data_IF_955801910695
#
_entry.id   IF_955801910695
#
_cell.length_a   1.000
_cell.length_b   1.000
_cell.length_c   1.000
_cell.angle_alpha   90.00
_cell.angle_beta   90.00
_cell.angle_gamma   90.00
#
_symmetry.space_group_name_H-M   'P 1'
#
loop_
_entity.id
_entity.type
_entity.pdbx_description
1 polymer ?
#
# COMPACT_ATOMS: atom_id res chain seq x y z
N UNK A 1 -65.64 -20.68 -6.17
CA UNK A 1 -64.12 -21.59 -6.95
C UNK A 1 -63.66 -20.99 -7.93
N UNK A 2 -64.26 -20.06 -8.86
CA UNK A 2 -63.80 -19.46 -9.59
C UNK A 2 -62.82 -17.91 -9.29
N UNK A 3 -63.52 -17.22 -8.19
CA UNK A 3 -62.52 -16.11 -7.17
C UNK A 3 -61.05 -17.03 -7.03
N UNK A 4 -61.08 -18.19 -6.64
CA UNK A 4 -59.90 -18.69 -5.79
C UNK A 4 -59.08 -19.56 -6.60
N UNK A 5 -59.35 -19.87 -8.13
CA UNK A 5 -58.65 -20.15 -9.21
C UNK A 5 -57.69 -18.91 -9.34
N UNK A 6 -58.36 -17.30 -9.55
CA UNK A 6 -57.55 -16.30 -9.95
C UNK A 6 -56.34 -15.80 -8.91
N UNK A 7 -56.67 -16.16 -7.68
CA UNK A 7 -55.77 -15.65 -6.65
C UNK A 7 -54.55 -16.37 -6.49
N UNK A 8 -54.60 -17.84 -6.89
CA UNK A 8 -53.61 -18.49 -6.54
C UNK A 8 -52.49 -18.46 -8.32
N UNK A 9 -53.18 -17.94 -9.27
CA UNK A 9 -52.65 -17.76 -9.99
C UNK A 9 -51.71 -16.62 -10.11
N UNK A 10 -52.46 -15.29 -9.81
CA UNK A 10 -51.65 -13.91 -9.32
C UNK A 10 -50.19 -14.00 -8.45
N UNK A 11 -50.57 -14.84 -6.79
CA UNK A 11 -49.78 -15.06 -6.18
C UNK A 11 -48.07 -16.13 -6.72
N UNK A 12 -48.83 -17.02 -7.51
CA UNK A 12 -47.24 -17.52 -8.40
C UNK A 12 -46.69 -16.24 -9.62
N UNK A 13 -47.33 -15.78 -9.99
CA UNK A 13 -46.30 -14.43 -11.04
C UNK A 13 -46.05 -13.78 -9.88
N UNK A 14 -46.38 -13.01 -8.86
CA UNK A 14 -45.99 -12.45 -8.23
C UNK A 14 -44.53 -12.94 -7.24
N UNK A 15 -45.07 -13.98 -7.05
CA UNK A 15 -43.96 -14.82 -6.27
C UNK A 15 -42.61 -15.42 -7.80
N UNK A 16 -43.04 -15.15 -8.90
CA UNK A 16 -42.07 -15.74 -9.61
C UNK A 16 -41.09 -14.07 -9.85
N UNK A 17 -42.12 -13.21 -10.19
CA UNK A 17 -41.35 -11.42 -10.52
C UNK A 17 -40.84 -11.76 -9.31
N UNK A 18 -40.64 -11.38 -7.70
CA UNK A 18 -40.00 -10.94 -7.11
C UNK A 18 -38.78 -11.71 -7.02
N UNK A 19 -38.95 -13.53 -7.15
CA UNK A 19 -37.51 -14.29 -7.25
C UNK A 19 -36.35 -13.84 -8.99
N UNK A 20 -37.25 -13.33 -9.64
CA UNK A 20 -36.50 -12.50 -10.92
C UNK A 20 -36.11 -11.11 -10.24
N UNK A 21 -36.67 -10.17 -9.93
CA UNK A 21 -36.33 -8.93 -9.33
C UNK A 21 -34.98 -9.26 -8.07
N UNK A 22 -35.32 -9.92 -7.13
CA UNK A 22 -34.21 -10.70 -6.42
C UNK A 22 -32.47 -11.70 -6.98
N UNK A 23 -33.14 -11.78 -8.56
CA UNK A 23 -31.90 -12.47 -9.23
C UNK A 23 -31.10 -11.27 -9.83
N UNK A 24 -31.65 -9.72 -9.49
CA UNK A 24 -30.81 -8.73 -10.83
C UNK A 24 -30.26 -8.01 -10.19
N UNK A 25 -29.93 -8.13 -8.48
CA UNK A 25 -29.78 -6.53 -8.26
C UNK A 25 -28.39 -6.73 -7.16
N UNK A 26 -27.84 -8.53 -6.89
CA UNK A 26 -26.69 -8.49 -6.05
C UNK A 26 -25.33 -8.49 -6.67
N UNK A 27 -25.02 -7.54 -6.89
CA UNK A 27 -23.45 -6.75 -7.81
C UNK A 27 -22.49 -7.60 -6.50
N UNK A 28 -22.13 -9.15 -6.96
CA UNK A 28 -21.34 -9.87 -5.41
C UNK A 28 -20.56 -9.57 -6.58
N UNK A 29 -19.68 -7.87 -5.91
CA UNK A 29 -18.61 -7.91 -6.23
C UNK A 29 -17.07 -9.04 -5.76
N UNK A 30 -17.20 -10.09 -6.34
CA UNK A 30 -16.17 -10.93 -5.78
C UNK A 30 -14.83 -10.54 -5.08
N UNK A 31 -14.22 -9.92 -4.25
CA UNK A 31 -13.15 -9.34 -4.21
C UNK A 31 -11.71 -10.26 -5.22
N UNK A 32 -11.71 -9.28 -6.41
CA UNK A 32 -10.34 -9.72 -6.61
C UNK A 32 -9.41 -10.26 -5.83
N UNK A 33 -8.79 -11.59 -6.24
CA UNK A 33 -7.24 -12.19 -5.77
C UNK A 33 -6.00 -11.02 -5.47
N UNK A 34 -5.67 -10.43 -4.79
CA UNK A 34 -4.71 -9.42 -4.91
C UNK A 34 -3.37 -9.84 -5.44
N UNK A 35 -2.80 -10.74 -5.06
CA UNK A 35 -1.54 -11.43 -5.87
C UNK A 35 -1.91 -11.35 -7.29
N UNK A 36 -3.18 -11.57 -7.97
CA UNK A 36 -3.46 -11.64 -9.26
C UNK A 36 -3.78 -9.86 -10.05
N UNK A 37 -3.52 -9.17 -9.03
CA UNK A 37 -3.73 -7.75 -9.71
C UNK A 37 -1.67 -6.89 -9.16
N UNK A 38 -1.12 -7.29 -9.87
CA UNK A 38 -0.25 -7.26 -9.95
C UNK A 38 0.53 -5.86 -10.86
N UNK A 39 1.64 -5.32 -10.23
CA UNK A 39 2.73 -3.93 -10.95
C UNK A 39 2.50 -4.11 -12.73
N UNK A 40 2.70 -5.54 -13.16
CA UNK A 40 2.55 -5.23 -14.09
C UNK A 40 1.56 -5.19 -15.51
N UNK A 41 0.28 -5.64 -14.28
CA UNK A 41 -0.74 -5.19 -15.06
C UNK A 41 -1.69 -4.07 -14.92
N UNK A 42 -0.68 -3.18 -13.90
CA UNK A 42 -1.69 -1.85 -12.96
C UNK A 42 -0.94 -0.67 -13.53
N UNK A 43 0.67 -1.08 -14.03
CA UNK A 43 1.71 0.07 -13.98
C UNK A 43 1.91 1.11 -13.21
N UNK A 44 1.60 2.40 -13.02
CA UNK A 44 2.26 3.60 -12.72
C UNK A 44 0.90 3.83 -11.95
N UNK A 45 0.87 4.03 -10.68
CA UNK A 45 -0.52 4.21 -9.66
C UNK A 45 -0.34 5.77 -10.34
N UNK A 46 -1.68 6.51 -9.52
CA UNK A 46 -1.52 7.81 -9.60
C UNK A 46 -3.30 8.43 -8.21
N UNK A 47 -3.28 9.36 -8.09
CA UNK A 47 -4.47 9.97 -7.39
C UNK A 47 -5.24 10.33 -7.95
N UNK A 48 -6.85 9.75 -8.20
CA UNK A 48 -7.72 10.68 -8.85
C UNK A 48 -9.07 10.79 -8.05
N UNK A 49 -9.15 11.91 -7.32
CA UNK A 49 -10.01 12.79 -6.41
C UNK A 49 -9.76 11.99 -5.32
N UNK A 50 -10.20 10.72 -4.37
CA UNK A 50 -10.52 9.60 -3.50
C UNK A 50 -9.84 8.32 -3.93
N UNK A 51 -9.68 7.72 -4.96
CA UNK A 51 -9.09 6.75 -5.78
C UNK A 51 -7.60 6.80 -5.60
N UNK A 52 -6.69 5.29 -5.72
CA UNK A 52 -6.04 4.92 -6.49
C UNK A 52 -6.46 4.67 -7.30
N UNK A 53 -5.80 4.52 -8.43
CA UNK A 53 -6.00 4.09 -10.12
C UNK A 53 -4.35 4.00 -10.78
N UNK A 54 -4.64 3.03 -11.54
CA UNK A 54 -3.69 2.60 -12.40
C UNK A 54 -3.29 3.75 -13.75
N UNK A 55 -2.48 2.87 -14.48
CA UNK A 55 -2.17 3.74 -15.44
C UNK A 55 -3.09 4.03 -16.68
N UNK A 56 -4.31 3.43 -16.42
CA UNK A 56 -5.38 3.41 -17.43
C UNK A 56 -6.48 3.85 -16.86
N UNK A 57 -6.36 4.52 -15.86
CA UNK A 57 -7.53 4.97 -14.50
C UNK A 57 -8.34 4.48 -14.00
N UNK A 58 -8.25 2.65 -14.09
CA UNK A 58 -8.88 1.90 -13.03
C UNK A 58 -8.76 2.06 -12.33
N UNK A 59 -9.97 1.83 -11.21
CA UNK A 59 -8.94 2.05 -9.67
C UNK A 59 -8.45 0.80 -8.90
N UNK A 60 -7.81 0.71 -8.37
CA UNK A 60 -7.16 -0.20 -7.95
C UNK A 60 -7.09 -0.69 -6.05
N UNK A 61 -6.76 -1.74 -5.62
CA UNK A 61 -6.87 -1.65 -4.09
C UNK A 61 -5.55 -2.67 -3.86
N UNK A 62 -4.95 -1.98 -3.13
CA UNK A 62 -3.79 -2.72 -2.73
C UNK A 62 -4.00 -3.26 -1.48
N UNK A 63 -3.45 -4.81 -1.41
CA UNK A 63 -3.91 -5.54 -0.21
C UNK A 63 -2.63 -6.42 0.11
N UNK A 64 -2.09 -5.70 1.58
CA UNK A 64 -0.88 -6.89 1.84
C UNK A 64 -0.52 -6.83 3.30
N UNK A 65 0.77 -6.72 3.81
CA UNK A 65 0.78 -7.22 4.99
C UNK A 65 2.77 -6.13 5.35
N UNK A 66 2.78 -5.37 6.61
CA UNK A 66 3.44 -4.88 7.08
C UNK A 66 4.21 -5.80 7.57
N UNK A 67 5.88 -5.78 6.77
CA UNK A 67 7.14 -6.10 7.90
C UNK A 67 6.74 -5.78 9.07
N UNK A 68 7.66 -5.97 10.34
CA UNK A 68 7.82 -5.23 11.80
C UNK A 68 9.44 -4.81 11.64
N UNK A 69 9.25 -3.85 12.33
CA UNK A 69 10.60 -2.75 12.92
C UNK A 69 11.89 -3.57 12.13
N UNK A 70 12.58 -3.31 10.97
CA UNK A 70 13.40 -4.19 10.54
C UNK A 70 15.16 -4.29 11.40
N UNK A 71 15.31 -3.71 12.45
CA UNK A 71 16.08 -3.67 13.76
C UNK A 71 15.33 -4.86 14.44
N UNK A 72 14.82 -4.93 14.56
CA UNK A 72 13.90 -6.25 15.26
C UNK A 72 13.54 -6.95 15.09
N UNK A 73 13.45 -7.07 13.49
CA UNK A 73 13.23 -8.71 12.73
C UNK A 73 13.81 -8.40 11.25
N UNK A 74 15.12 -8.28 11.69
CA UNK A 74 16.07 -7.99 10.70
C UNK A 74 15.69 -9.95 9.30
N UNK A 75 15.57 -10.67 9.97
CA UNK A 75 15.35 -12.19 9.45
C UNK A 75 14.59 -12.24 8.49
N UNK A 76 13.12 -11.03 8.71
CA UNK A 76 12.10 -10.83 7.69
C UNK A 76 12.41 -10.02 6.67
N UNK A 77 13.58 -9.45 6.74
CA UNK A 77 14.05 -8.64 5.40
C UNK A 77 14.81 -9.54 4.01
N UNK A 78 14.31 -10.30 3.19
CA UNK A 78 15.05 -10.88 2.52
C UNK A 78 13.44 -11.55 1.45
N UNK A 79 14.18 -12.05 0.08
CA UNK A 79 13.42 -12.53 -0.95
C UNK A 79 12.29 -13.48 -0.29
N UNK A 80 12.35 -14.65 0.47
CA UNK A 80 11.91 -16.01 0.59
C UNK A 80 10.65 -15.19 1.27
N UNK A 81 10.55 -14.16 2.34
CA UNK A 81 9.43 -13.95 3.10
C UNK A 81 8.48 -12.67 2.07
N UNK A 82 9.36 -12.25 1.18
CA UNK A 82 8.38 -11.57 0.09
C UNK A 82 7.42 -12.73 -0.37
N UNK A 83 8.36 -13.30 -1.31
CA UNK A 83 7.85 -14.44 -1.80
C UNK A 83 6.78 -15.09 -1.15
N UNK A 84 6.56 -15.32 0.13
CA UNK A 84 5.73 -15.91 0.84
C UNK A 84 4.90 -14.88 1.21
N UNK A 85 4.84 -13.37 1.34
CA UNK A 85 3.79 -12.60 1.32
C UNK A 85 2.96 -12.21 0.27
N UNK A 86 3.69 -12.84 -0.83
CA UNK A 86 2.70 -13.04 -2.12
C UNK A 86 2.22 -13.77 -2.17
N UNK A 87 3.01 -14.95 -2.53
CA UNK A 87 2.14 -16.46 -2.61
C UNK A 87 1.16 -17.23 -1.31
N UNK A 88 1.43 -16.89 -0.21
CA UNK A 88 0.72 -17.52 0.58
C UNK A 88 -0.32 -16.38 1.43
N UNK A 89 0.21 -14.97 1.31
CA UNK A 89 -0.69 -13.86 2.15
C UNK A 89 -2.01 -13.54 0.78
N UNK A 90 -1.62 -13.56 -0.45
CA UNK A 90 -2.32 -13.05 -1.73
C UNK A 90 -2.09 -11.97 -1.63
N UNK A 91 -0.67 -11.30 -1.58
CA UNK A 91 -0.51 -9.68 -1.13
C UNK A 91 -0.68 -9.23 -2.87
N UNK A 92 -0.59 -7.96 -2.91
CA UNK A 92 0.26 -7.00 -4.25
C UNK A 92 0.93 -5.95 -3.61
N UNK A 93 0.78 -5.99 -2.70
CA UNK A 93 2.17 -4.69 -1.64
C UNK A 93 2.40 -5.43 -0.14
N UNK A 94 3.73 -5.13 -0.14
CA UNK A 94 4.51 -5.15 1.45
C UNK A 94 4.83 -3.65 1.82
N UNK A 95 4.69 -3.91 3.09
CA UNK A 95 5.16 -2.39 3.88
C UNK A 95 6.70 -2.93 4.55
N UNK A 96 7.54 -2.05 3.71
CA UNK A 96 9.12 -1.85 4.62
C UNK A 96 8.93 -1.36 5.69
N UNK A 97 9.19 -1.66 6.64
CA UNK A 97 9.08 -0.44 8.16
C UNK A 97 10.30 -0.22 8.94
N UNK A 98 11.00 0.61 7.97
CA UNK A 98 12.27 0.93 8.39
C UNK A 98 12.45 1.89 9.58
N UNK A 99 13.36 0.96 10.68
CA UNK A 99 13.36 2.10 12.08
C UNK A 99 14.41 3.14 11.67
N UNK A 100 13.92 4.13 12.04
CA UNK A 100 14.79 5.33 11.81
C UNK A 100 15.71 5.83 13.37
N UNK A 101 14.95 5.62 14.66
CA UNK A 101 16.21 5.54 15.55
C UNK A 101 15.16 4.39 16.77
N UNK A 102 15.74 3.87 17.43
CA UNK A 102 15.17 2.98 18.96
C UNK A 102 16.19 2.92 19.80
N UNK A 103 15.95 3.43 21.57
CA UNK A 103 16.39 3.39 22.06
C UNK A 103 17.53 2.74 22.62
N UNK A 104 17.13 1.43 22.18
CA UNK A 104 18.56 0.23 22.69
C UNK A 104 19.61 -0.57 21.14
N UNK A 105 18.18 -0.44 20.15
CA UNK A 105 18.62 -0.96 18.81
C UNK A 105 19.47 -0.34 17.87
N UNK A 106 19.53 0.72 17.58
CA UNK A 106 19.65 2.16 16.94
C UNK A 106 18.92 2.29 15.91
N UNK A 107 18.80 2.04 14.58
CA UNK A 107 18.35 2.69 13.53
C UNK A 107 18.88 3.19 12.03
N UNK A 108 18.50 3.72 11.39
CA UNK A 108 19.02 4.59 10.22
C UNK A 108 19.84 5.24 10.73
N UNK A 109 19.45 6.11 11.65
CA UNK A 109 20.15 7.18 12.17
C UNK A 109 21.97 6.45 12.74
N UNK A 110 21.67 5.74 13.41
CA UNK A 110 23.24 5.15 13.66
C UNK A 110 23.99 3.81 12.68
N UNK A 111 22.71 3.18 12.26
CA UNK A 111 23.61 2.08 11.04
C UNK A 111 22.57 2.12 9.65
N UNK A 112 22.75 3.49 9.17
CA UNK A 112 22.66 3.58 7.03
C UNK A 112 22.74 2.74 6.86
N UNK A 113 23.68 1.85 6.90
CA UNK A 113 23.81 1.27 5.41
C UNK A 113 23.35 0.01 5.98
N UNK A 114 23.25 -0.29 7.14
CA UNK A 114 22.66 -2.11 6.92
C UNK A 114 21.18 -1.46 7.06
N UNK A 115 20.68 -0.61 7.73
CA UNK A 115 19.57 -0.41 7.57
C UNK A 115 18.96 -0.09 5.56
N UNK A 116 19.49 0.35 4.97
CA UNK A 116 19.57 0.78 3.63
C UNK A 116 19.27 -0.63 2.64
N UNK A 117 20.51 -1.88 3.56
CA UNK A 117 20.89 -3.24 2.65
C UNK A 117 19.43 -3.74 3.16
N UNK A 118 19.17 -4.14 4.30
CA UNK A 118 17.50 -4.30 4.28
C UNK A 118 16.43 -3.93 3.66
N UNK A 119 16.34 -2.81 3.23
CA UNK A 119 15.38 -1.99 2.86
C UNK A 119 15.31 -2.28 1.45
N UNK A 120 16.35 -2.28 0.75
CA UNK A 120 16.78 -2.41 -0.73
C UNK A 120 16.69 -3.71 -0.89
N UNK A 121 16.80 -5.03 0.13
CA UNK A 121 16.56 -6.33 -0.10
C UNK A 121 14.85 -6.36 -0.45
N UNK A 122 13.83 -6.01 0.29
CA UNK A 122 12.81 -6.22 0.17
C UNK A 122 11.87 -5.48 -0.63
N UNK A 123 12.68 -4.01 -1.11
CA UNK A 123 12.25 -3.44 -2.70
C UNK A 123 12.90 -4.07 -3.67
N UNK A 124 13.68 -4.40 -3.71
CA UNK A 124 14.33 -5.18 -4.83
C UNK A 124 13.09 -6.90 -5.40
N UNK A 125 13.43 -7.59 -3.95
CA UNK A 125 12.87 -8.64 -4.10
C UNK A 125 10.77 -7.93 -4.77
N UNK A 126 10.31 -6.92 -4.12
CA UNK A 126 9.06 -6.89 -4.22
C UNK A 126 8.83 -6.15 -6.06
N UNK A 127 9.76 -5.99 -6.32
CA UNK A 127 10.17 -5.81 -7.86
C UNK A 127 10.14 -7.13 -8.36
N UNK A 128 10.85 -7.75 -8.08
CA UNK A 128 10.96 -9.20 -8.91
C UNK A 128 9.91 -9.78 -9.01
N UNK A 129 8.74 -10.18 -7.70
CA UNK A 129 7.63 -10.66 -7.31
C UNK A 129 6.49 -9.79 -8.02
N UNK A 130 6.63 -8.63 -8.35
CA UNK A 130 6.10 -7.92 -9.89
C UNK A 130 4.77 -7.36 -8.69
N UNK A 131 4.91 -6.90 -7.14
CA UNK A 131 4.08 -6.67 -6.55
C UNK A 131 4.90 -4.72 -5.72
N UNK A 132 3.58 -4.34 -5.57
CA UNK A 132 3.88 -2.58 -4.98
C UNK A 132 5.10 -2.86 -3.27
N UNK A 133 5.54 -1.70 -3.62
CA UNK A 133 5.96 -1.86 -1.84
C UNK A 133 6.08 -0.26 -1.10
N UNK A 134 5.45 -0.46 0.18
CA UNK A 134 5.12 1.01 0.42
C UNK A 134 6.71 1.17 1.22
N UNK A 135 7.77 1.85 1.07
CA UNK A 135 9.40 2.70 1.75
C UNK A 135 8.75 3.51 2.65
N UNK A 136 8.37 2.92 4.36
CA UNK A 136 7.84 3.69 5.19
C UNK A 136 9.34 4.07 6.25
N UNK A 137 9.25 5.70 6.60
CA UNK A 137 9.77 5.98 7.54
C UNK A 137 9.17 6.25 8.37
N UNK A 138 9.86 4.77 9.04
CA UNK A 138 9.03 4.06 10.64
C UNK A 138 9.60 4.96 11.70
N UNK A 139 8.49 6.38 12.13
CA UNK A 139 9.03 7.24 13.13
C UNK A 139 8.02 7.57 13.66
N UNK A 140 8.00 7.86 15.18
CA UNK A 140 6.76 8.79 15.58
C UNK A 140 7.02 10.68 16.22
N UNK A 141 8.32 10.93 15.31
CA UNK A 141 9.37 12.05 15.86
C UNK A 141 9.72 12.62 14.48
N UNK A 142 9.97 12.22 12.98
CA UNK A 142 10.17 12.36 11.95
C UNK A 142 10.87 13.99 11.93
N UNK A 143 9.86 14.73 12.27
CA UNK A 143 10.27 16.01 12.35
C UNK A 143 11.58 16.31 13.13
N UNK A 144 11.99 16.05 14.10
CA UNK A 144 13.03 15.78 14.89
C UNK A 144 14.30 15.54 13.99
N UNK A 145 14.11 14.89 12.94
CA UNK A 145 15.01 14.05 12.00
C UNK A 145 14.87 14.25 10.74
N UNK A 146 14.20 15.65 10.65
CA UNK A 146 14.04 16.39 8.86
C UNK A 146 14.95 15.76 8.03
N UNK A 147 16.50 16.41 8.70
CA UNK A 147 17.70 16.04 8.22
C UNK A 147 17.92 14.85 7.44
N UNK A 148 17.47 13.94 8.03
CA UNK A 148 17.91 12.34 7.79
C UNK A 148 16.96 12.22 6.95
N UNK A 149 15.54 12.24 7.13
CA UNK A 149 14.60 11.94 6.02
C UNK A 149 14.64 12.29 4.94
N UNK A 150 15.23 13.76 4.93
CA UNK A 150 15.75 14.08 3.32
C UNK A 150 16.68 13.51 2.63
N UNK A 151 17.86 13.14 3.39
CA UNK A 151 18.91 12.21 2.56
C UNK A 151 18.52 11.38 2.18
N UNK A 152 17.75 10.39 3.16
CA UNK A 152 17.41 9.07 2.91
C UNK A 152 16.01 8.74 1.83
N UNK A 153 15.17 10.24 1.47
CA UNK A 153 14.60 10.02 0.63
C UNK A 153 15.32 10.39 -0.63
N UNK A 154 16.43 11.27 -0.48
CA UNK A 154 17.09 11.19 -1.88
C UNK A 154 17.63 10.30 -2.55
N UNK A 155 18.24 9.38 -1.81
CA UNK A 155 18.55 8.03 -1.69
C UNK A 155 17.48 7.31 -2.67
N UNK A 156 16.64 6.97 -1.86
CA UNK A 156 16.03 5.77 -2.43
C UNK A 156 14.95 6.29 -3.91
N UNK A 157 14.91 7.15 -3.98
CA UNK A 157 14.16 8.08 -4.90
C UNK A 157 15.06 8.09 -6.38
N UNK A 158 16.35 8.37 -5.76
CA UNK A 158 17.28 8.48 -7.27
C UNK A 158 17.50 6.78 -7.38
N UNK A 159 17.70 5.75 -6.56
CA UNK A 159 17.86 4.52 -7.07
C UNK A 159 17.06 3.99 -7.75
N UNK A 160 15.22 4.13 -7.19
CA UNK A 160 14.79 3.66 -7.75
C UNK A 160 13.30 4.38 -8.64
N UNK A 161 14.24 5.94 -9.48
CA UNK A 161 13.35 6.47 -10.01
C UNK A 161 13.06 5.92 -11.55
N UNK A 162 11.55 6.28 -11.78
CA UNK A 162 10.50 5.31 -12.51
C UNK A 162 9.97 4.09 -12.74
N UNK A 163 10.67 3.64 -11.19
CA UNK A 163 9.94 1.93 -10.77
C UNK A 163 8.40 1.96 -10.56
N UNK A 164 7.27 1.96 -11.26
CA UNK A 164 6.24 2.19 -10.73
C UNK A 164 5.70 1.04 -9.39
N UNK A 165 6.66 0.29 -8.83
CA UNK A 165 6.63 -0.38 -7.68
C UNK A 165 6.43 0.53 -6.01
N UNK A 166 7.24 1.79 -6.95
CA UNK A 166 7.41 2.34 -4.92
C UNK A 166 6.12 3.63 -4.57
N UNK A 167 5.59 3.35 -3.47
CA UNK A 167 4.93 4.01 -2.76
C UNK A 167 6.10 4.59 -1.41
N UNK A 168 5.83 6.01 -1.50
CA UNK A 168 6.70 6.49 -0.12
C UNK A 168 5.70 6.96 1.05
N UNK A 169 5.57 6.39 2.06
CA UNK A 169 5.72 6.73 3.24
C UNK A 169 6.07 7.35 4.33
N UNK A 170 6.26 8.78 4.46
CA UNK A 170 7.18 9.93 4.67
C UNK A 170 7.39 10.04 6.24
N UNK A 171 6.15 9.59 6.89
CA UNK A 171 6.09 9.55 8.42
C UNK A 171 5.25 8.77 8.83
N UNK A 172 5.68 7.49 9.51
CA UNK A 172 4.22 6.64 10.12
C UNK A 172 3.04 7.02 10.45
N UNK A 173 4.03 7.63 12.10
CA UNK A 173 2.55 7.40 12.91
C UNK A 173 3.31 8.80 13.86
N UNK A 174 2.56 9.99 13.88
CA UNK A 174 3.08 11.51 14.37
C UNK A 174 1.97 10.95 15.74
N UNK A 175 2.48 11.60 16.85
CA UNK A 175 1.93 11.49 18.05
C UNK A 175 1.27 12.35 18.54
N UNK A 176 1.75 13.73 18.24
CA UNK A 176 1.10 15.31 18.52
C UNK A 176 1.57 16.44 17.97
N UNK A 177 2.28 16.15 17.04
CA UNK A 177 2.80 17.23 15.74
C UNK A 177 1.51 17.83 15.55
N UNK A 178 1.60 19.43 15.32
CA UNK A 178 0.65 20.21 14.52
C UNK A 178 1.20 19.91 13.05
N UNK A 179 -0.61 19.95 12.67
CA UNK A 179 -0.30 19.76 11.07
C UNK A 179 -0.34 20.97 10.79
N UNK A 180 -0.99 22.58 10.56
CA UNK A 180 -0.47 23.43 9.97
C UNK A 180 1.36 23.88 10.09
N UNK A 181 2.00 23.75 11.65
CA UNK A 181 3.27 24.22 12.00
C UNK A 181 4.32 23.36 11.41
N UNK A 182 4.19 21.55 12.25
CA UNK A 182 4.96 20.49 11.64
C UNK A 182 4.81 20.04 10.82
N UNK A 183 3.65 19.22 10.53
CA UNK A 183 3.16 17.98 9.68
C UNK A 183 3.74 18.27 8.41
N UNK A 184 2.54 19.47 8.08
CA UNK A 184 2.55 19.79 6.58
C UNK A 184 4.16 20.53 6.05
N UNK A 185 4.35 21.21 6.63
CA UNK A 185 6.02 21.81 6.24
C UNK A 185 7.02 20.56 5.89
N UNK A 186 6.77 19.71 7.35
CA UNK A 186 8.15 18.60 6.78
C UNK A 186 7.54 17.54 5.68
N UNK A 187 6.32 17.75 5.25
CA UNK A 187 5.93 16.80 4.10
C UNK A 187 6.24 17.31 2.92
N UNK A 188 5.81 18.54 2.93
CA UNK A 188 5.83 19.14 2.14
C UNK A 188 8.05 19.46 1.22
N UNK A 189 8.94 19.40 2.72
CA UNK A 189 10.00 19.58 2.26
C UNK A 189 10.98 18.08 1.71
N UNK A 190 10.06 16.81 2.29
CA UNK A 190 10.59 15.23 1.67
C UNK A 190 10.05 15.44 0.44
N UNK A 191 8.37 15.84 0.37
CA UNK A 191 8.08 15.52 -0.81
C UNK A 191 8.67 16.11 -2.50
N UNK A 192 9.03 17.28 -1.89
CA UNK A 192 10.44 18.32 -2.64
C UNK A 192 11.51 17.59 -3.25
N UNK A 193 12.05 16.87 -2.28
CA UNK A 193 13.35 16.10 -2.40
C UNK A 193 12.89 14.87 -3.33
N UNK A 194 11.71 14.07 -3.02
CA UNK A 194 11.57 12.63 -4.10
C UNK A 194 10.96 13.09 -5.41
N UNK A 195 9.99 14.54 -5.39
CA UNK A 195 9.90 15.14 -6.27
C UNK A 195 10.84 15.47 -7.65
N UNK A 196 12.03 15.90 -7.14
CA UNK A 196 13.27 16.21 -7.64
C UNK A 196 13.78 14.94 -8.46
N UNK A 197 13.30 13.71 -8.11
CA UNK A 197 14.22 12.60 -8.80
C UNK A 197 13.15 11.34 -9.06
N UNK A 198 11.85 11.44 -8.69
CA UNK A 198 10.99 11.10 -9.03
C UNK A 198 9.47 11.33 -9.34
N UNK A 199 9.35 12.58 -9.99
CA UNK A 199 8.00 13.13 -10.43
C UNK A 199 6.44 12.63 -10.35
N UNK A 200 6.44 11.70 -10.26
CA UNK A 200 4.90 10.82 -10.25
C UNK A 200 4.77 10.02 -8.96
#
# INVERSE_FOLDING_TARGET
LVLLQNSIGNMKFVLALIGLVLACSVDISVSKDAALETVSKHGQLSVKGVDIVDENGEKVQLKGMSLFWDVWMPQYYNKESIDGIHDLCHSNVVRAAMSVVTEEDGGYIETPEDTLERLFAVIDAAIEDDIYVIVDWHDHQADLHLNYSLEFFDIVSKKYTGVPNIIYETFNEPTGQSWNDVLKPYHEAVIQVIRANDPD
#
